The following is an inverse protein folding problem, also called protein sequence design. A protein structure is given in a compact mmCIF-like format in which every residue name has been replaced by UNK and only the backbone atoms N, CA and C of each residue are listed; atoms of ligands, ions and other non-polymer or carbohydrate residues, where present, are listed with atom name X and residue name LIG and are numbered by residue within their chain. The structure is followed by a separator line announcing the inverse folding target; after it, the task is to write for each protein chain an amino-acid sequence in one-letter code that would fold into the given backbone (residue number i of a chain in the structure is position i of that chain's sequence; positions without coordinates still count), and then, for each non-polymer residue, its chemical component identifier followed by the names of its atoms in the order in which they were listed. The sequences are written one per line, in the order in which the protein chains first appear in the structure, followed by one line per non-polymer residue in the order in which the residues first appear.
data_IF_717960336622
#
_entry.id   IF_717960336622
#
_cell.length_a   1.000
_cell.length_b   1.000
_cell.length_c   1.000
_cell.angle_alpha   90.00
_cell.angle_beta   90.00
_cell.angle_gamma   90.00
#
_symmetry.space_group_name_H-M   'P 1'
#
loop_
_entity.id
_entity.type
_entity.pdbx_description
1 polymer ?
#
# COMPACT_ATOMS: atom_id res chain seq x y z
N UNK A 1 3.53 69.37 -33.81
CA UNK A 1 3.60 69.06 -32.09
C UNK A 1 2.52 68.06 -31.46
N UNK A 2 2.79 67.06 -32.21
CA UNK A 2 1.97 65.99 -32.13
C UNK A 2 2.21 64.29 -31.99
N UNK A 3 3.26 64.15 -32.33
CA UNK A 3 4.31 62.91 -32.29
C UNK A 3 4.17 62.26 -30.33
N UNK A 4 4.51 63.61 -29.74
CA UNK A 4 4.80 63.23 -27.65
C UNK A 4 3.54 62.53 -27.74
N UNK A 5 2.40 62.96 -27.79
CA UNK A 5 1.02 62.14 -27.48
C UNK A 5 0.87 61.19 -27.49
N UNK A 6 1.32 60.60 -28.92
CA UNK A 6 0.68 59.37 -29.51
C UNK A 6 1.71 58.37 -28.51
N UNK A 7 3.13 58.60 -28.58
CA UNK A 7 3.96 57.73 -27.52
C UNK A 7 3.38 57.44 -25.89
N UNK A 8 3.18 58.22 -25.09
CA UNK A 8 2.85 58.35 -24.03
C UNK A 8 1.43 57.56 -24.17
N UNK A 9 0.30 57.46 -25.15
CA UNK A 9 -0.99 56.52 -24.89
C UNK A 9 -1.25 55.55 -25.04
N UNK A 10 0.26 54.87 -25.56
CA UNK A 10 0.75 53.55 -26.50
C UNK A 10 1.46 53.20 -24.98
N UNK A 11 2.02 53.76 -24.54
CA UNK A 11 2.88 53.06 -23.08
C UNK A 11 1.76 53.11 -21.93
N UNK A 12 0.84 54.22 -21.77
CA UNK A 12 0.31 53.83 -20.98
C UNK A 12 -1.00 52.27 -21.06
N UNK A 13 -1.41 51.85 -22.35
CA UNK A 13 -2.39 51.26 -22.70
C UNK A 13 -1.62 49.63 -22.69
N UNK A 14 0.09 49.42 -22.86
CA UNK A 14 0.31 48.39 -22.27
C UNK A 14 0.51 47.98 -20.95
N UNK A 15 1.25 48.90 -20.03
CA UNK A 15 1.27 49.06 -18.97
C UNK A 15 -0.01 48.37 -18.27
N UNK A 16 -0.96 48.84 -18.33
CA UNK A 16 -2.58 48.61 -17.89
C UNK A 16 -3.09 47.06 -18.00
N UNK A 17 -2.73 46.85 -19.57
CA UNK A 17 -2.69 44.91 -20.12
C UNK A 17 -1.87 44.25 -19.31
N UNK A 18 -0.47 44.72 -18.95
CA UNK A 18 0.51 44.04 -18.13
C UNK A 18 0.06 43.64 -16.90
N UNK A 19 -0.30 44.73 -16.25
CA UNK A 19 -1.08 44.59 -14.24
C UNK A 19 -1.98 43.49 -14.51
N UNK A 20 -3.41 43.29 -15.68
CA UNK A 20 -3.89 42.54 -15.36
C UNK A 20 -3.94 41.01 -15.64
N UNK A 21 -2.64 40.87 -16.49
CA UNK A 21 -2.05 39.58 -16.84
C UNK A 21 -1.12 39.28 -15.57
N UNK A 22 -0.64 39.89 -15.30
CA UNK A 22 0.57 39.72 -13.91
C UNK A 22 -0.62 39.33 -12.55
N UNK A 23 -1.15 39.72 -12.29
CA UNK A 23 -2.21 39.89 -11.27
C UNK A 23 -3.08 38.46 -11.22
N UNK A 24 -3.40 38.04 -12.39
CA UNK A 24 -4.27 36.56 -12.77
C UNK A 24 -2.84 35.72 -12.65
N UNK A 25 -1.58 35.48 -13.10
CA UNK A 25 -0.28 35.00 -13.34
C UNK A 25 -0.18 34.69 -11.55
N UNK A 26 -0.19 35.77 -11.03
CA UNK A 26 0.13 35.65 -9.27
C UNK A 26 -0.98 35.18 -8.63
N UNK A 27 -2.10 35.47 -9.24
CA UNK A 27 -3.17 34.76 -8.34
C UNK A 27 -3.20 32.87 -8.72
N UNK A 28 -2.84 32.10 -10.08
CA UNK A 28 -2.90 31.19 -10.26
C UNK A 28 -1.32 30.53 -9.72
N UNK A 29 -0.48 31.21 -9.71
CA UNK A 29 0.88 30.92 -8.47
C UNK A 29 0.14 30.52 -7.23
N UNK A 30 -0.31 31.18 -6.33
CA UNK A 30 -0.60 30.90 -5.22
C UNK A 30 -1.73 29.59 -4.96
N UNK A 31 -2.43 29.35 -5.84
CA UNK A 31 -3.61 28.80 -5.88
C UNK A 31 -2.55 26.53 -6.30
N UNK A 32 -1.78 27.19 -7.47
CA UNK A 32 -0.91 26.35 -7.57
C UNK A 32 -0.16 26.09 -6.41
N UNK A 33 0.54 26.36 -5.73
CA UNK A 33 1.15 25.81 -4.27
C UNK A 33 0.26 25.40 -3.34
N UNK A 34 -1.17 25.67 -3.42
CA UNK A 34 -1.87 25.43 -2.21
C UNK A 34 -2.17 23.97 -2.83
N UNK A 35 -2.82 23.36 -4.19
CA UNK A 35 -2.97 22.59 -4.82
C UNK A 35 -2.10 21.48 -4.61
N UNK A 36 -0.31 21.68 -4.95
CA UNK A 36 0.07 20.89 -4.65
C UNK A 36 0.83 20.02 -3.60
N UNK A 37 0.53 21.57 -2.60
CA UNK A 37 0.80 20.83 -0.83
C UNK A 37 -0.27 20.22 -0.45
N UNK A 38 -1.44 20.42 -1.06
CA UNK A 38 -2.70 19.60 -0.46
C UNK A 38 -2.60 18.34 -1.31
N UNK A 39 -2.33 18.03 -1.91
CA UNK A 39 -1.92 16.84 -2.71
C UNK A 39 -1.03 16.06 -2.34
N UNK A 40 0.43 16.54 -1.75
CA UNK A 40 1.11 16.46 -1.28
C UNK A 40 1.03 15.56 0.50
N UNK A 41 0.50 16.88 1.16
CA UNK A 41 -0.08 16.32 2.13
C UNK A 41 -1.03 15.56 1.89
N UNK A 42 -2.01 15.05 1.06
CA UNK A 42 -2.91 13.98 1.32
C UNK A 42 -2.65 12.60 0.95
N UNK A 43 -1.05 12.87 -0.30
CA UNK A 43 -0.31 11.49 -0.65
C UNK A 43 0.02 10.89 0.87
N UNK A 44 1.17 12.09 1.57
CA UNK A 44 1.69 11.45 2.51
C UNK A 44 1.12 10.61 3.98
N UNK A 45 -0.10 11.36 3.79
CA UNK A 45 -0.79 11.10 4.99
C UNK A 45 -1.51 9.70 4.96
N UNK A 46 -1.32 9.24 3.53
CA UNK A 46 -1.80 7.97 3.09
C UNK A 46 -1.10 7.10 2.84
N UNK A 47 0.65 7.42 3.07
CA UNK A 47 1.64 6.42 2.85
C UNK A 47 1.77 6.12 4.11
N UNK A 48 1.32 7.51 5.49
CA UNK A 48 2.02 6.98 6.73
C UNK A 48 0.65 5.72 7.33
N UNK A 49 -0.57 6.04 7.07
CA UNK A 49 -1.60 4.50 7.01
C UNK A 49 -0.95 3.46 6.85
N UNK A 50 -0.74 3.35 5.40
CA UNK A 50 -0.45 2.25 4.46
C UNK A 50 0.58 1.68 5.09
N UNK A 51 1.71 2.24 6.05
CA UNK A 51 3.03 1.81 6.16
C UNK A 51 2.65 1.49 7.55
N UNK A 52 1.70 2.26 8.31
CA UNK A 52 1.44 1.50 10.01
C UNK A 52 0.55 0.28 9.47
N UNK A 53 0.04 0.09 8.50
CA UNK A 53 -0.89 -0.85 8.68
C UNK A 53 0.07 -2.43 8.22
N UNK A 54 0.88 -1.96 7.60
CA UNK A 54 1.59 -2.54 6.38
C UNK A 54 2.74 -3.38 7.74
N UNK A 55 3.28 -2.45 8.63
CA UNK A 55 4.16 -2.72 10.18
C UNK A 55 3.73 -3.58 10.46
N UNK A 56 2.11 -3.80 11.15
CA UNK A 56 1.89 -4.49 11.93
C UNK A 56 1.18 -5.94 10.99
N UNK A 57 1.17 -5.70 9.71
CA UNK A 57 1.25 -7.04 9.14
C UNK A 57 2.27 -7.90 8.48
N UNK A 58 3.17 -7.12 8.76
CA UNK A 58 4.42 -7.31 8.49
C UNK A 58 5.02 -8.93 9.34
N UNK A 59 5.35 -8.83 10.39
CA UNK A 59 5.37 -9.83 11.38
C UNK A 59 4.30 -11.01 10.72
N UNK A 60 3.33 -11.15 10.82
CA UNK A 60 2.74 -11.73 10.77
C UNK A 60 2.60 -12.58 9.56
N UNK A 61 2.82 -11.85 8.99
CA UNK A 61 3.68 -12.38 7.63
C UNK A 61 4.86 -12.88 7.07
N UNK A 62 6.33 -12.25 8.10
CA UNK A 62 7.27 -13.12 8.49
C UNK A 62 7.40 -14.13 8.93
N UNK A 63 6.24 -14.30 9.81
CA UNK A 63 5.89 -16.21 10.57
C UNK A 63 5.75 -16.63 9.84
N UNK A 64 4.35 -16.86 9.30
CA UNK A 64 3.86 -17.07 8.21
C UNK A 64 5.29 -18.01 7.28
N UNK A 65 5.75 -17.28 6.85
CA UNK A 65 6.91 -17.56 5.90
C UNK A 65 7.62 -18.61 6.35
N UNK A 66 8.21 -18.31 7.63
CA UNK A 66 8.81 -19.78 7.94
C UNK A 66 7.93 -20.84 8.42
N UNK A 67 7.08 -21.25 8.11
CA UNK A 67 5.94 -22.60 8.26
C UNK A 67 5.81 -22.61 6.62
N UNK A 68 5.89 -21.83 5.58
CA UNK A 68 5.99 -21.99 4.23
C UNK A 68 7.34 -22.29 3.91
N UNK A 69 8.68 -21.97 4.14
CA UNK A 69 10.18 -22.47 3.98
C UNK A 69 10.38 -23.79 4.84
N UNK A 70 9.43 -24.50 5.77
CA UNK A 70 9.66 -24.97 6.05
C UNK A 70 8.70 -26.61 5.64
N UNK A 71 7.50 -26.63 4.88
CA UNK A 71 7.36 -27.06 4.26
C UNK A 71 7.76 -27.60 2.66
N UNK A 72 8.77 -27.25 2.06
CA UNK A 72 9.25 -26.06 1.32
C UNK A 72 10.50 -27.13 1.66
N UNK A 73 11.49 -27.04 2.54
CA UNK A 73 12.72 -27.98 2.97
C UNK A 73 12.32 -29.11 3.03
N UNK A 74 10.94 -29.83 3.78
CA UNK A 74 10.72 -31.24 4.40
C UNK A 74 9.53 -31.66 3.53
N UNK A 75 9.65 -33.09 3.18
CA UNK A 75 9.23 -34.12 2.38
C UNK A 75 8.32 -34.40 2.55
N UNK A 76 7.96 -34.56 4.21
CA UNK A 76 7.20 -34.96 5.14
C UNK A 76 6.48 -34.36 6.16
N UNK A 77 6.24 -32.70 6.02
CA UNK A 77 6.04 -32.07 7.02
C UNK A 77 5.00 -32.13 8.77
N UNK A 78 4.34 -33.08 8.02
CA UNK A 78 3.50 -33.51 9.23
C UNK A 78 3.87 -34.46 10.18
N UNK A 79 4.90 -35.19 9.84
CA UNK A 79 5.55 -36.26 10.50
C UNK A 79 6.16 -35.70 11.68
N UNK A 80 6.74 -34.55 11.59
CA UNK A 80 7.69 -33.57 12.67
C UNK A 80 6.97 -32.76 13.54
N UNK A 81 7.21 -33.20 14.89
CA UNK A 81 6.56 -32.42 16.00
C UNK A 81 7.14 -30.89 16.50
N UNK A 82 7.87 -30.28 15.57
CA UNK A 82 8.61 -28.81 15.62
C UNK A 82 7.46 -28.53 14.79
N UNK A 83 7.27 -28.93 13.85
CA UNK A 83 5.94 -28.27 12.64
C UNK A 83 4.75 -27.80 13.22
N UNK A 84 3.90 -28.97 13.87
CA UNK A 84 2.90 -28.44 14.82
C UNK A 84 2.89 -27.12 15.60
N UNK A 85 3.81 -27.30 16.58
CA UNK A 85 4.34 -26.52 17.35
C UNK A 85 4.53 -24.84 16.87
N UNK A 86 5.03 -24.91 15.46
CA UNK A 86 5.35 -23.79 14.96
C UNK A 86 3.88 -23.06 14.24
N UNK A 87 3.20 -23.93 13.66
CA UNK A 87 1.80 -23.88 13.00
C UNK A 87 1.05 -23.32 14.42
N UNK A 88 1.39 -23.68 15.84
CA UNK A 88 0.07 -23.44 16.82
C UNK A 88 0.54 -22.05 17.15
N UNK A 89 1.66 -21.65 17.32
CA UNK A 89 2.45 -20.03 17.79
C UNK A 89 1.78 -19.33 16.46
N UNK A 90 2.07 -19.90 15.41
CA UNK A 90 1.88 -18.61 13.77
C UNK A 90 0.66 -18.40 14.17
N UNK A 91 -0.53 -19.62 14.17
CA UNK A 91 -2.11 -19.10 14.50
C UNK A 91 -2.32 -18.12 15.45
N UNK A 92 -1.82 -17.66 16.60
CA UNK A 92 -2.19 -16.82 17.57
C UNK A 92 -1.96 -15.45 16.61
N UNK A 93 -0.74 -15.32 16.06
CA UNK A 93 -0.67 -14.28 15.40
C UNK A 93 -1.55 -13.84 14.03
N UNK A 94 -2.05 -15.23 13.28
CA UNK A 94 -3.01 -15.35 12.30
C UNK A 94 -4.49 -14.75 12.63
N UNK A 95 -4.60 -15.04 14.03
CA UNK A 95 -6.04 -14.56 14.35
C UNK A 95 -6.18 -13.22 14.92
N UNK A 96 -4.72 -12.65 15.70
CA UNK A 96 -4.98 -11.55 16.06
C UNK A 96 -4.72 -10.36 14.68
N UNK A 97 -4.34 -10.38 13.88
CA UNK A 97 -3.73 -9.62 12.84
C UNK A 97 -4.28 -10.00 11.41
N UNK A 98 -4.49 -11.20 11.11
CA UNK A 98 -5.34 -11.59 9.79
C UNK A 98 -7.01 -11.06 9.52
N UNK A 99 -7.16 -11.02 8.27
CA UNK A 99 -8.67 -10.91 8.06
C UNK A 99 -8.95 -12.01 7.67
N UNK A 100 -10.50 -11.53 8.03
CA UNK A 100 -11.52 -12.95 7.86
C UNK A 100 -11.13 -14.20 7.00
N UNK A 101 -10.97 -13.93 6.15
CA UNK A 101 -10.49 -14.46 4.66
C UNK A 101 -9.41 -15.32 4.69
N UNK A 102 -7.97 -14.69 4.93
CA UNK A 102 -6.56 -14.99 5.81
C UNK A 102 -6.76 -16.05 6.87
N UNK A 103 -7.90 -15.85 7.51
CA UNK A 103 -8.20 -16.63 8.77
C UNK A 103 -8.72 -17.88 8.14
N UNK A 104 -9.62 -17.67 7.69
CA UNK A 104 -10.32 -19.08 6.97
C UNK A 104 -9.62 -19.66 6.07
N UNK A 105 -8.41 -19.52 5.17
CA UNK A 105 -7.26 -20.00 3.85
C UNK A 105 -6.64 -20.96 5.28
N UNK A 106 -5.87 -20.14 6.16
CA UNK A 106 -5.43 -20.68 7.17
C UNK A 106 -5.93 -21.83 8.05
N UNK A 107 -6.60 -21.68 8.03
CA UNK A 107 -7.43 -22.92 8.94
C UNK A 107 -7.93 -23.96 8.11
N UNK A 108 -8.37 -23.42 7.28
CA UNK A 108 -8.34 -24.84 5.34
C UNK A 108 -7.14 -25.51 5.72
N UNK A 109 -5.81 -24.97 5.53
CA UNK A 109 -4.72 -25.51 5.82
C UNK A 109 -4.48 -26.08 7.00
N UNK A 110 -4.67 -25.93 8.06
CA UNK A 110 -4.51 -26.45 9.66
C UNK A 110 -5.60 -27.76 9.35
N UNK A 111 -6.32 -28.15 8.85
CA UNK A 111 -7.63 -28.68 8.96
C UNK A 111 -6.94 -29.75 7.64
N UNK A 112 -5.96 -29.29 6.52
CA UNK A 112 -5.56 -30.62 5.45
C UNK A 112 -4.43 -31.23 6.05
N UNK A 113 -3.50 -30.32 7.25
CA UNK A 113 -2.46 -30.79 8.10
C UNK A 113 -2.83 -32.00 9.36
N UNK A 114 -4.54 -31.62 9.80
CA UNK A 114 -4.67 -32.64 10.63
C UNK A 114 -4.83 -33.91 9.65
N UNK A 115 -5.40 -34.10 8.88
CA UNK A 115 -6.18 -34.82 7.75
C UNK A 115 -4.56 -35.54 6.72
N UNK A 116 -3.49 -35.39 7.03
CA UNK A 116 -2.50 -35.14 7.08
C UNK A 116 -2.22 -35.32 5.10
N UNK A 117 -3.30 -34.50 4.76
CA UNK A 117 -3.24 -34.20 3.32
C UNK A 117 -2.17 -33.10 2.69
N UNK A 118 -0.94 -33.58 2.21
CA UNK A 118 -0.25 -33.01 1.60
C UNK A 118 -0.66 -32.16 0.45
N UNK A 119 -1.64 -32.36 -0.41
CA UNK A 119 -2.25 -31.87 -1.49
C UNK A 119 -3.39 -30.91 -1.54
N UNK A 120 -4.08 -30.92 -0.60
CA UNK A 120 -4.64 -30.41 0.25
C UNK A 120 -4.22 -28.94 0.60
N UNK A 121 -3.29 -29.19 1.38
CA UNK A 121 -2.42 -28.28 2.26
C UNK A 121 -1.71 -27.88 1.48
N UNK A 122 -1.25 -28.25 0.35
CA UNK A 122 -0.56 -26.99 -0.73
C UNK A 122 -1.44 -25.91 -1.39
N UNK A 123 -2.51 -26.73 -1.85
CA UNK A 123 -3.27 -25.80 -2.49
C UNK A 123 -3.83 -24.81 -1.54
N UNK A 124 -4.15 -24.75 -0.19
CA UNK A 124 -4.80 -23.85 0.50
C UNK A 124 -4.11 -23.36 0.77
N UNK A 125 -2.70 -23.50 0.70
CA UNK A 125 -1.52 -22.48 1.01
C UNK A 125 -0.93 -22.25 0.25
N UNK A 126 -1.27 -22.05 -1.17
CA UNK A 126 -1.01 -21.30 -2.24
C UNK A 126 -2.23 -20.36 -2.52
N UNK A 127 -3.07 -20.51 -2.44
CA UNK A 127 -4.27 -19.62 -2.11
C UNK A 127 -3.95 -18.67 -1.19
N UNK A 128 -3.84 -19.24 -0.17
CA UNK A 128 -3.55 -17.89 1.17
C UNK A 128 -2.31 -17.28 0.41
N UNK A 129 -0.89 -17.79 -0.08
CA UNK A 129 0.05 -16.89 -0.55
C UNK A 129 -0.19 -15.71 -1.65
N UNK A 130 -1.58 -16.49 -2.57
CA UNK A 130 -1.62 -15.79 -3.56
C UNK A 130 -2.50 -14.79 -2.83
N UNK A 131 -3.58 -14.40 -2.37
CA UNK A 131 -4.44 -13.74 -1.58
C UNK A 131 -3.60 -12.48 -1.06
N UNK A 132 -2.54 -12.91 0.27
CA UNK A 132 -2.19 -12.31 0.58
C UNK A 132 -1.03 -11.24 -0.46
N UNK A 133 -0.33 -11.75 -0.88
CA UNK A 133 0.79 -11.13 -2.34
C UNK A 133 -0.32 -9.96 -2.72
N UNK A 134 -1.31 -10.28 -3.55
CA UNK A 134 -2.44 -9.32 -4.13
C UNK A 134 -2.85 -8.44 -2.74
N UNK A 135 -2.88 -8.54 -2.20
CA UNK A 135 -3.46 -7.60 -0.91
C UNK A 135 -2.31 -6.26 -0.57
N UNK A 136 -1.28 -7.01 -0.44
CA UNK A 136 0.10 -6.15 -0.05
C UNK A 136 0.07 -5.27 -1.74
N UNK A 137 0.28 -5.86 -2.94
CA UNK A 137 0.26 -4.97 -3.88
C UNK A 137 -1.06 -4.20 -3.73
N UNK A 138 -2.14 -4.66 -3.91
CA UNK A 138 -3.28 -3.67 -3.38
C UNK A 138 -2.49 -2.47 -2.73
N UNK A 139 -2.47 -2.56 -1.52
CA UNK A 139 -2.17 -1.73 0.29
C UNK A 139 -0.88 -1.49 -0.70
N UNK A 140 0.27 -1.28 -1.34
CA UNK A 140 1.41 -0.65 -1.50
C UNK A 140 1.23 0.47 -2.95
N UNK A 141 -0.08 0.33 -3.69
CA UNK A 141 -0.82 0.77 -4.49
C UNK A 141 0.55 0.50 -6.23
N UNK A 142 0.72 -0.87 -5.96
CA UNK A 142 1.63 -1.55 -7.31
C UNK A 142 1.29 -2.39 -8.14
#
# INVERSE_FOLDING_TARGET
MTETTTSMITLCCNNASIFETKDWITIFSVIAVITVWFVNGYLNRKNEIAKKRLDHRLPTLKSFIKVWYFIQKNSAPFTDPQFLVLVEEERGDFQLYGKSDEIELFEKFIKSCEIQNLQGANEALSELVSLVRKRIRTELDI
#
